data_IF_340495202608
#
_entry.id   IF_340495202608
#
_cell.length_a   1.000
_cell.length_b   1.000
_cell.length_c   1.000
_cell.angle_alpha   90.00
_cell.angle_beta   90.00
_cell.angle_gamma   90.00
#
_symmetry.space_group_name_H-M   'P 1'
#
loop_
_entity.id
_entity.type
_entity.pdbx_description
1 polymer ?
#
# COMPACT_ATOMS: atom_id res chain seq x y z
N UNK A 1 -26.66 0.25 4.60
CA UNK A 1 -26.00 0.80 3.10
C UNK A 1 -24.75 1.01 4.15
N UNK A 2 -23.99 1.51 5.16
CA UNK A 2 -22.83 1.87 5.80
C UNK A 2 -21.07 1.49 5.07
N UNK A 3 -22.11 -0.59 5.48
CA UNK A 3 -20.52 -1.26 5.15
C UNK A 3 -20.55 -1.22 3.86
N UNK A 4 -20.86 -1.47 2.95
CA UNK A 4 -21.34 -1.53 1.01
C UNK A 4 -20.52 -0.20 0.77
N UNK A 5 -20.67 0.51 1.30
CA UNK A 5 -19.45 2.08 1.17
C UNK A 5 -18.35 2.26 1.68
N UNK A 6 -17.96 1.58 2.43
CA UNK A 6 -17.21 1.51 3.81
C UNK A 6 -16.26 0.24 2.64
N UNK A 7 -16.89 -1.07 2.12
CA UNK A 7 -16.24 -1.74 1.86
C UNK A 7 -15.44 -1.09 -0.15
N UNK A 8 -16.39 -0.75 -0.74
CA UNK A 8 -16.00 0.24 -1.78
C UNK A 8 -14.80 1.32 -1.57
N UNK A 9 -14.73 2.41 -0.90
CA UNK A 9 -14.12 2.63 -0.48
C UNK A 9 -12.73 2.68 -0.04
N UNK A 10 -12.59 1.37 1.04
CA UNK A 10 -11.69 0.90 0.78
C UNK A 10 -10.52 -0.55 0.44
N UNK A 11 -11.31 -1.24 -0.43
CA UNK A 11 -11.00 -2.00 -0.91
C UNK A 11 -12.03 -1.81 -2.45
N UNK A 12 -12.64 -1.25 -3.11
CA UNK A 12 -13.69 -1.31 -4.40
C UNK A 12 -13.30 -0.47 -4.94
N UNK A 13 -14.66 0.23 -5.80
CA UNK A 13 -14.01 1.38 -7.16
C UNK A 13 -14.60 2.59 -6.52
N UNK A 14 -14.69 2.61 -5.23
CA UNK A 14 -14.68 3.86 -4.97
C UNK A 14 -14.18 4.73 -3.74
N UNK A 15 -12.25 4.71 -3.91
CA UNK A 15 -11.55 4.59 -3.22
C UNK A 15 -11.25 6.36 -2.58
N UNK A 16 -11.63 7.10 -3.62
CA UNK A 16 -11.41 8.83 -3.26
C UNK A 16 -12.89 8.87 -2.32
N UNK A 17 -13.70 8.35 -2.28
CA UNK A 17 -14.70 8.67 -1.13
C UNK A 17 -14.64 9.32 -0.01
N UNK A 18 -15.38 10.49 0.00
CA UNK A 18 -15.27 11.77 1.08
C UNK A 18 -16.76 12.42 1.40
N UNK A 19 -16.76 12.74 2.77
CA UNK A 19 -16.59 11.88 3.66
C UNK A 19 -17.03 10.17 3.83
N UNK A 20 -16.48 9.68 4.42
CA UNK A 20 -16.83 8.33 4.93
C UNK A 20 -17.76 8.32 6.00
N UNK A 21 -18.51 7.29 5.76
CA UNK A 21 -19.50 7.15 6.76
C UNK A 21 -19.22 7.00 7.95
N UNK A 22 -20.38 6.63 9.36
CA UNK A 22 -19.64 6.44 10.28
C UNK A 22 -19.66 4.61 10.28
N UNK A 23 -19.00 4.40 11.29
CA UNK A 23 -18.43 3.01 11.44
C UNK A 23 -19.30 2.65 12.27
N UNK A 24 -20.33 1.98 12.80
CA UNK A 24 -20.63 0.89 13.59
C UNK A 24 -20.48 -0.75 13.76
N UNK A 25 -19.35 -1.09 13.68
CA UNK A 25 -18.34 -2.41 13.92
C UNK A 25 -17.44 -2.72 13.61
N UNK A 26 -16.64 -3.45 14.54
CA UNK A 26 -15.17 -3.68 14.55
C UNK A 26 -14.88 -3.32 12.98
N UNK A 27 -15.43 -4.36 12.05
CA UNK A 27 -14.78 -4.24 10.48
C UNK A 27 -15.06 -3.03 9.75
N UNK A 28 -16.01 -1.95 10.18
CA UNK A 28 -16.39 -0.84 9.44
C UNK A 28 -15.28 -0.05 9.72
N UNK A 29 -14.95 -0.22 11.05
CA UNK A 29 -13.79 0.42 11.57
C UNK A 29 -12.70 0.56 10.81
N UNK A 30 -12.39 -0.79 10.85
CA UNK A 30 -11.10 -1.20 10.31
C UNK A 30 -11.17 -0.58 8.66
N UNK A 31 -12.15 -0.80 7.73
CA UNK A 31 -12.36 -0.38 6.59
C UNK A 31 -12.48 0.99 6.12
N UNK A 32 -12.98 1.69 7.21
CA UNK A 32 -13.02 3.09 7.26
C UNK A 32 -11.38 3.93 7.85
N UNK A 33 -10.53 3.05 8.49
CA UNK A 33 -9.04 3.60 8.65
C UNK A 33 -8.40 2.75 7.00
N UNK A 34 -8.78 2.05 6.43
CA UNK A 34 -7.99 1.54 5.53
C UNK A 34 -8.12 3.02 4.35
N UNK A 35 -9.36 2.89 4.36
CA UNK A 35 -10.36 4.16 3.31
C UNK A 35 -9.64 5.30 3.48
N UNK A 36 -9.15 5.98 4.58
CA UNK A 36 -9.05 7.11 5.31
C UNK A 36 -7.23 7.15 5.32
N UNK A 37 -6.80 5.99 5.48
CA UNK A 37 -5.56 5.77 5.07
C UNK A 37 -4.98 6.17 4.01
N UNK A 38 -6.04 5.08 3.07
CA UNK A 38 -5.18 5.43 1.50
C UNK A 38 -5.43 6.81 0.98
N UNK A 39 -6.11 7.85 1.95
CA UNK A 39 -6.36 8.82 1.50
C UNK A 39 -5.43 9.98 1.48
N UNK A 40 -4.42 9.58 2.61
CA UNK A 40 -3.56 10.43 3.50
C UNK A 40 -3.82 10.68 4.59
N UNK A 41 -5.33 10.11 5.01
CA UNK A 41 -6.24 11.15 6.15
C UNK A 41 -5.77 10.26 7.91
N UNK A 42 -4.18 10.38 7.60
CA UNK A 42 -3.63 8.93 9.23
C UNK A 42 -4.24 9.50 10.29
N UNK A 43 -4.65 10.72 10.56
CA UNK A 43 -5.19 11.32 11.85
C UNK A 43 -6.44 10.45 12.41
N UNK A 44 -7.61 10.51 11.41
CA UNK A 44 -8.76 9.51 10.84
C UNK A 44 -8.47 8.28 11.18
N UNK A 45 -7.83 7.71 10.41
CA UNK A 45 -7.57 5.98 10.30
C UNK A 45 -7.33 5.92 11.70
N UNK A 46 -5.68 6.41 12.56
CA UNK A 46 -5.61 6.12 13.34
C UNK A 46 -6.55 5.83 14.43
N UNK A 47 -7.67 7.08 14.58
CA UNK A 47 -8.70 7.06 15.50
C UNK A 47 -9.93 6.08 15.25
N UNK A 48 -9.90 5.32 13.99
CA UNK A 48 -10.73 4.55 13.75
C UNK A 48 -9.53 2.86 14.07
N UNK A 49 -8.46 2.66 14.26
CA UNK A 49 -7.62 1.60 14.11
C UNK A 49 -7.74 1.24 15.54
N UNK A 50 -7.84 2.69 16.35
CA UNK A 50 -7.87 2.52 18.04
C UNK A 50 -9.09 2.14 18.29
N UNK A 51 -10.10 2.52 18.05
CA UNK A 51 -11.39 1.79 18.38
C UNK A 51 -11.67 0.24 18.39
N UNK A 52 -10.73 -0.42 17.03
CA UNK A 52 -10.33 -1.62 17.21
C UNK A 52 -9.59 -2.20 17.60
N UNK A 53 -8.63 -1.43 18.29
CA UNK A 53 -7.55 -1.73 19.32
C UNK A 53 -8.18 -1.67 21.00
N UNK A 54 -8.93 -1.04 21.38
CA UNK A 54 -9.34 -0.88 22.74
C UNK A 54 -10.93 -1.83 22.98
N UNK A 55 -11.63 -2.33 21.66
CA UNK A 55 -12.69 -2.96 21.76
C UNK A 55 -12.33 -4.60 22.16
N UNK A 56 -13.93 -5.24 22.58
CA UNK A 56 -13.57 -6.74 23.11
C UNK A 56 -13.49 -6.83 21.02
N UNK A 57 -12.43 -7.48 20.24
CA UNK A 57 -12.30 -7.58 19.54
C UNK A 57 -11.64 -9.28 18.83
N UNK A 58 -11.67 -9.54 17.82
CA UNK A 58 -11.47 -10.88 17.83
C UNK A 58 -9.88 -10.62 17.50
N UNK A 59 -8.70 -11.64 17.16
CA UNK A 59 -7.38 -10.84 17.11
C UNK A 59 -7.01 -10.94 15.82
N UNK A 60 -8.05 -11.70 14.94
CA UNK A 60 -7.99 -11.03 13.51
C UNK A 60 -7.90 -9.81 13.31
N UNK A 61 -9.06 -9.48 14.04
CA UNK A 61 -8.74 -7.86 13.78
C UNK A 61 -7.66 -6.78 14.50
N UNK A 62 -8.01 -7.16 15.16
CA UNK A 62 -6.11 -6.33 16.00
C UNK A 62 -5.07 -6.62 15.05
N UNK A 63 -4.98 -7.90 14.49
CA UNK A 63 -3.94 -8.04 13.89
C UNK A 63 -3.62 -7.62 12.41
N UNK A 64 -5.54 -6.76 11.66
CA UNK A 64 -5.29 -6.50 10.35
C UNK A 64 -5.13 -4.75 10.84
N UNK A 65 -5.95 -4.72 12.19
CA UNK A 65 -5.56 -2.90 12.53
C UNK A 65 -4.01 -2.65 12.63
N UNK A 66 -3.20 -3.24 13.38
CA UNK A 66 -1.89 -2.89 13.61
C UNK A 66 -0.93 -3.15 12.35
N UNK A 67 -1.27 -4.28 11.36
CA UNK A 67 -0.83 -4.04 9.76
C UNK A 67 -1.14 -3.51 9.19
N UNK A 68 -2.32 -2.56 9.40
CA UNK A 68 -2.88 -1.22 8.50
C UNK A 68 -2.13 0.05 8.77
N UNK A 69 -1.79 0.32 10.51
CA UNK A 69 -0.85 1.12 11.22
C UNK A 69 0.33 1.23 10.69
N UNK A 70 0.66 0.03 10.68
CA UNK A 70 2.17 -0.42 10.15
C UNK A 70 2.50 0.05 8.61
N UNK A 71 1.21 -0.26 7.80
CA UNK A 71 1.82 0.36 6.60
C UNK A 71 1.48 2.23 6.16
N UNK A 72 1.02 2.37 7.29
CA UNK A 72 0.90 4.26 7.02
C UNK A 72 2.46 4.42 7.91
N UNK A 73 2.97 4.02 8.35
CA UNK A 73 4.17 4.48 9.07
C UNK A 73 5.37 3.95 8.08
N UNK A 74 5.28 2.92 7.35
CA UNK A 74 5.90 2.42 6.13
C UNK A 74 5.72 3.50 4.79
N UNK A 75 4.63 3.98 4.84
CA UNK A 75 4.71 4.73 3.43
C UNK A 75 5.12 6.37 4.12
N UNK A 76 5.39 6.57 5.11
CA UNK A 76 6.01 7.71 5.54
C UNK A 76 7.79 7.75 6.01
N UNK A 77 8.20 6.17 5.62
CA UNK A 77 9.32 6.47 5.84
C UNK A 77 9.90 5.31 7.19
N UNK A 78 8.78 5.24 8.15
CA UNK A 78 8.93 4.43 9.29
C UNK A 78 9.04 3.09 9.48
N UNK A 79 10.03 2.61 8.49
CA UNK A 79 10.23 0.87 8.65
C UNK A 79 10.46 0.26 9.40
N UNK A 80 11.83 0.97 11.00
CA UNK A 80 11.80 0.06 11.73
C UNK A 80 10.75 -0.08 12.93
N UNK A 81 9.59 1.21 13.00
CA UNK A 81 8.20 0.96 13.74
C UNK A 81 7.45 0.49 13.31
N UNK A 82 7.19 0.32 11.91
CA UNK A 82 6.62 -0.30 11.44
C UNK A 82 6.64 -1.65 11.42
N UNK A 83 8.26 -2.18 11.76
CA UNK A 83 8.50 -3.37 11.63
C UNK A 83 7.91 -4.34 12.98
N UNK A 84 7.95 -3.01 13.86
CA UNK A 84 7.20 -2.94 15.37
C UNK A 84 5.65 -4.09 15.30
N UNK A 85 5.10 -3.21 14.89
CA UNK A 85 3.75 -3.32 14.67
C UNK A 85 3.40 -4.53 13.85
N UNK A 86 4.11 -5.31 12.88
CA UNK A 86 4.09 -5.73 11.86
C UNK A 86 4.43 -7.23 12.66
N UNK A 87 5.22 -7.08 13.62
CA UNK A 87 5.55 -8.34 14.35
C UNK A 87 4.17 -8.69 15.15
N UNK A 88 3.41 -7.44 15.87
CA UNK A 88 2.90 -7.50 17.02
C UNK A 88 1.34 -8.09 16.13
N UNK A 89 1.36 -7.41 15.15
CA UNK A 89 0.37 -7.84 14.29
C UNK A 89 0.73 -9.73 13.93
N UNK A 90 1.56 -10.64 13.11
CA UNK A 90 1.91 -11.30 13.14
C UNK A 90 1.49 -12.56 14.28
N UNK A 91 2.07 -12.22 15.67
CA UNK A 91 1.89 -12.98 17.18
C UNK A 91 0.30 -12.83 17.16
N UNK A 92 -0.41 -12.10 16.63
CA UNK A 92 -1.81 -12.08 17.16
C UNK A 92 -2.90 -12.73 15.99
N UNK A 93 -2.30 -13.36 14.50
CA UNK A 93 -2.68 -13.55 13.62
C UNK A 93 -3.55 -14.51 13.65
N UNK A 94 -2.76 -15.60 14.27
CA UNK A 94 -3.43 -16.78 14.77
C UNK A 94 -3.42 -18.00 13.22
N UNK A 95 -4.40 -18.61 13.07
CA UNK A 95 -4.68 -19.05 11.79
C UNK A 95 -5.04 -18.23 10.80
N UNK A 96 -5.69 -17.21 11.16
CA UNK A 96 -6.40 -16.47 10.12
C UNK A 96 -5.48 -16.17 8.70
N UNK A 97 -5.79 -16.63 7.42
CA UNK A 97 -4.83 -16.60 6.69
C UNK A 97 -4.54 -15.16 5.93
N UNK A 98 -5.73 -14.23 5.67
CA UNK A 98 -5.52 -12.73 5.62
C UNK A 98 -4.61 -12.05 6.40
N UNK A 99 -4.99 -11.98 7.91
CA UNK A 99 -4.26 -11.31 8.92
C UNK A 99 -2.73 -11.83 8.73
N UNK A 100 -2.24 -13.11 8.66
CA UNK A 100 -0.84 -13.61 8.62
C UNK A 100 0.08 -13.10 7.18
N UNK A 101 -0.73 -13.23 6.17
CA UNK A 101 -0.22 -12.88 5.21
C UNK A 101 0.06 -11.52 5.07
N UNK A 102 -0.69 -10.72 5.53
CA UNK A 102 -0.54 -9.08 5.75
C UNK A 102 0.46 -8.57 6.67
N UNK A 103 0.94 -9.17 7.65
CA UNK A 103 1.51 -9.05 8.95
C UNK A 103 2.65 -9.39 7.90
N UNK A 104 3.11 -10.83 7.51
CA UNK A 104 3.99 -11.68 6.88
C UNK A 104 4.90 -10.37 5.63
N UNK A 105 3.75 -9.73 4.83
CA UNK A 105 4.24 -9.04 3.76
C UNK A 105 4.62 -7.58 4.32
N UNK A 106 3.99 -7.11 5.14
CA UNK A 106 4.72 -6.17 5.95
C UNK A 106 6.18 -6.21 6.67
N UNK A 107 5.95 -6.85 7.37
CA UNK A 107 7.58 -7.56 8.20
C UNK A 107 8.63 -7.48 6.80
N UNK A 108 8.16 -8.08 5.56
CA UNK A 108 9.18 -7.98 4.43
C UNK A 108 9.49 -7.00 3.76
N UNK A 109 8.66 -6.02 3.41
CA UNK A 109 8.53 -4.70 3.01
C UNK A 109 9.28 -4.03 3.89
N UNK A 110 9.03 -3.74 5.42
CA UNK A 110 10.05 -3.50 6.28
C UNK A 110 11.16 -3.71 6.34
N UNK A 111 11.86 -5.32 6.39
CA UNK A 111 13.12 -5.76 6.46
C UNK A 111 13.94 -5.13 5.05
N UNK A 112 12.96 -4.53 3.67
CA UNK A 112 13.45 -4.55 2.02
C UNK A 112 13.94 -2.61 2.60
N UNK A 113 13.01 -1.92 3.45
CA UNK A 113 13.51 -0.77 3.57
C UNK A 113 14.23 -0.50 4.30
N UNK A 114 14.74 -1.13 5.27
CA UNK A 114 16.22 -0.90 5.92
C UNK A 114 17.02 -1.96 5.42
N UNK A 115 17.52 -2.01 3.83
CA UNK A 115 18.18 -2.60 3.37
C UNK A 115 18.69 -4.78 3.82
N UNK A 116 17.46 -5.21 4.14
CA UNK A 116 17.97 -6.44 4.65
C UNK A 116 17.37 -7.53 4.05
N UNK A 117 17.62 -7.44 2.64
CA UNK A 117 17.40 -8.09 1.29
C UNK A 117 17.19 -9.75 1.82
N UNK A 118 17.94 -10.21 2.05
CA UNK A 118 17.81 -11.68 2.23
C UNK A 118 16.81 -11.90 3.97
N UNK A 119 16.42 -11.21 4.69
CA UNK A 119 15.28 -11.15 5.57
C UNK A 119 14.26 -11.11 4.71
N UNK A 120 14.08 -9.98 3.57
CA UNK A 120 12.97 -9.87 2.96
C UNK A 120 12.41 -10.97 2.32
N UNK A 121 13.29 -11.26 1.40
CA UNK A 121 12.82 -12.63 0.76
C UNK A 121 12.61 -13.66 1.29
N UNK A 122 13.30 -13.96 3.02
CA UNK A 122 12.98 -15.27 3.44
C UNK A 122 11.08 -14.87 4.20
N UNK A 123 10.81 -13.54 4.34
CA UNK A 123 9.66 -13.45 4.91
C UNK A 123 8.25 -13.35 3.85
N UNK A 124 8.79 -12.52 2.84
CA UNK A 124 8.00 -12.84 1.31
C UNK A 124 7.61 -14.31 1.26
N UNK A 125 8.95 -15.08 1.11
CA UNK A 125 8.62 -16.97 0.93
C UNK A 125 7.79 -17.37 1.50
N UNK A 126 7.51 -17.09 3.10
CA UNK A 126 6.98 -17.18 3.79
C UNK A 126 5.62 -16.89 4.10
N UNK A 127 4.76 -15.74 3.57
CA UNK A 127 4.12 -15.22 3.02
C UNK A 127 3.19 -16.16 1.79
N UNK A 128 4.02 -16.06 1.09
CA UNK A 128 3.49 -16.61 -0.18
C UNK A 128 3.14 -18.40 0.52
N UNK A 129 3.83 -19.08 1.42
CA UNK A 129 3.62 -20.02 1.93
C UNK A 129 2.20 -20.60 2.74
N UNK A 130 1.90 -18.93 3.19
CA UNK A 130 0.42 -18.91 3.95
C UNK A 130 -0.60 -18.80 2.89
N UNK A 131 -0.17 -17.77 2.07
CA UNK A 131 -1.35 -17.36 0.71
C UNK A 131 -1.59 -18.50 0.14
N UNK A 132 -0.80 -19.66 -0.57
CA UNK A 132 -0.90 -20.79 -1.02
C UNK A 132 -1.61 -21.74 -0.27
N UNK A 133 -1.91 -21.91 1.03
CA UNK A 133 -2.32 -22.62 1.68
C UNK A 133 -3.99 -22.08 2.08
N UNK A 134 -4.13 -21.03 1.81
CA UNK A 134 -5.24 -20.52 1.89
C UNK A 134 -6.51 -20.83 0.95
N UNK A 135 -7.62 -21.77 1.23
CA UNK A 135 -9.02 -21.77 0.61
C UNK A 135 -9.17 -20.88 -0.33
N UNK A 136 -9.50 -19.88 -0.28
CA UNK A 136 -9.98 -18.18 -0.86
C UNK A 136 -10.08 -17.31 -0.26
N UNK A 137 -8.41 -17.03 -0.40
CA UNK A 137 -7.73 -15.90 -0.21
C UNK A 137 -7.93 -14.44 -0.20
N UNK A 138 -8.45 -13.61 0.34
CA UNK A 138 -8.88 -12.05 -0.44
C UNK A 138 -7.93 -11.62 -1.40
N UNK A 139 -7.94 -10.91 -2.93
CA UNK A 139 -7.32 -11.07 -4.22
C UNK A 139 -6.21 -10.07 -3.91
N UNK A 140 -6.49 -8.74 -2.51
CA UNK A 140 -5.44 -7.84 -2.51
C UNK A 140 -4.34 -8.71 -1.93
N UNK A 141 -4.33 -10.08 -1.57
CA UNK A 141 -2.94 -10.43 -1.07
C UNK A 141 -2.29 -10.80 -1.67
N UNK A 142 -2.16 -11.97 -2.89
CA UNK A 142 -1.53 -11.82 -4.14
C UNK A 142 -0.99 -11.08 -4.55
N UNK A 143 -2.25 -9.60 -5.23
CA UNK A 143 -1.26 -8.69 -5.54
C UNK A 143 -0.19 -7.63 -4.64
N UNK A 144 -0.44 -7.73 -3.22
CA UNK A 144 0.39 -7.04 -2.40
C UNK A 144 1.73 -7.82 -2.46
N UNK A 145 1.58 -9.59 -2.16
CA UNK A 145 2.95 -10.10 -2.38
C UNK A 145 3.83 -9.84 -3.71
N UNK A 146 2.93 -10.00 -5.33
CA UNK A 146 3.78 -9.09 -6.09
C UNK A 146 4.53 -7.62 -6.15
N UNK A 147 3.52 -6.81 -5.05
CA UNK A 147 4.50 -5.33 -5.44
C UNK A 147 5.76 -5.63 -4.43
N UNK A 148 5.33 -6.16 -2.91
CA UNK A 148 6.87 -6.40 -2.15
C UNK A 148 8.00 -7.26 -3.33
N UNK A 149 7.89 -8.87 -4.09
CA UNK A 149 8.35 -9.65 -4.86
C UNK A 149 9.01 -8.29 -6.02
N UNK A 150 8.37 -7.22 -6.60
CA UNK A 150 8.90 -6.41 -7.40
C UNK A 150 9.99 -5.49 -6.82
N UNK A 151 9.60 -4.29 -5.68
CA UNK A 151 10.34 -3.76 -4.86
C UNK A 151 11.57 -4.30 -4.28
N UNK A 152 11.73 -6.17 -3.84
CA UNK A 152 12.86 -6.13 -3.65
C UNK A 152 13.85 -6.87 -4.85
N UNK A 153 13.41 -7.42 -5.89
CA UNK A 153 14.01 -7.79 -7.23
C UNK A 153 14.32 -6.08 -7.51
N UNK A 154 13.74 -4.75 -7.63
CA UNK A 154 14.27 -3.62 -7.71
C UNK A 154 15.46 -3.59 -6.96
N UNK A 155 15.31 -3.45 -5.16
CA UNK A 155 16.31 -3.49 -4.93
C UNK A 155 17.77 -4.47 -4.95
N UNK A 156 17.32 -5.35 -5.56
CA UNK A 156 19.05 -6.36 -5.86
C UNK A 156 19.57 -6.18 -6.98
N UNK A 157 18.66 -4.97 -7.98
CA UNK A 157 18.85 -4.92 -9.24
C UNK A 157 18.72 -5.53 -10.45
N UNK A 158 17.97 -6.58 -10.06
CA UNK A 158 16.82 -7.71 -10.86
C UNK A 158 16.10 -6.94 -11.72
N UNK A 159 15.97 -6.02 -12.95
CA UNK A 159 15.21 -4.95 -13.36
C UNK A 159 14.24 -6.27 -14.06
N UNK A 160 14.46 -7.33 -14.72
CA UNK A 160 13.99 -8.31 -15.59
C UNK A 160 12.88 -8.73 -14.62
N UNK A 161 13.51 -9.52 -13.74
CA UNK A 161 12.56 -10.00 -12.00
C UNK A 161 11.35 -9.11 -11.85
N UNK A 162 11.86 -7.89 -11.54
CA UNK A 162 10.91 -6.40 -10.89
C UNK A 162 9.95 -6.49 -12.05
N UNK A 163 10.19 -6.15 -13.23
CA UNK A 163 8.73 -5.90 -14.38
C UNK A 163 8.27 -7.28 -14.34
N UNK A 164 8.76 -8.66 -14.32
CA UNK A 164 7.63 -9.90 -14.03
C UNK A 164 6.75 -9.46 -13.20
N UNK A 165 7.51 -9.49 -11.87
CA UNK A 165 6.88 -9.32 -11.09
C UNK A 165 5.47 -8.42 -10.50
N UNK A 166 5.96 -6.86 -11.54
CA UNK A 166 5.10 -5.91 -11.34
C UNK A 166 4.02 -6.08 -12.28
N UNK A 167 4.41 -6.73 -13.83
CA UNK A 167 3.35 -7.05 -14.48
C UNK A 167 1.98 -7.72 -13.74
N UNK A 168 2.66 -9.13 -13.14
CA UNK A 168 1.60 -9.97 -12.66
C UNK A 168 0.67 -8.82 -11.54
N UNK A 169 1.23 -8.36 -10.84
CA UNK A 169 0.54 -7.49 -10.00
C UNK A 169 -0.60 -6.87 -10.66
N UNK A 170 -0.18 -6.01 -11.94
CA UNK A 170 -0.99 -5.48 -13.09
C UNK A 170 -2.24 -6.33 -13.15
N UNK A 171 -2.23 -7.89 -13.93
CA UNK A 171 -2.76 -8.63 -14.21
C UNK A 171 -3.78 -8.86 -13.30
N UNK A 172 -3.17 -9.57 -11.91
CA UNK A 172 -3.91 -9.42 -10.67
C UNK A 172 -4.94 -8.69 -10.52
N UNK A 173 -4.64 -7.34 -10.49
CA UNK A 173 -5.06 -5.98 -9.84
C UNK A 173 -6.55 -5.87 -11.13
N UNK A 174 -6.33 -6.08 -12.44
CA UNK A 174 -7.18 -6.07 -13.17
C UNK A 174 -8.15 -7.27 -13.27
N UNK A 175 -7.94 -8.40 -13.06
CA UNK A 175 -9.13 -9.33 -12.79
C UNK A 175 -9.28 -9.16 -11.84
N UNK A 176 -9.29 -8.72 -10.86
CA UNK A 176 -9.92 -8.96 -9.23
C UNK A 176 -11.42 -8.20 -9.80
N UNK A 177 -12.55 -8.75 -8.75
CA UNK A 177 -13.65 -8.81 -8.63
C UNK A 177 -13.85 -9.03 -6.84
N UNK A 178 -15.22 -7.50 -6.74
CA UNK A 178 -14.97 -6.45 -7.17
C UNK A 178 -13.40 -5.62 -7.86
N UNK A 179 -13.66 -4.58 -8.24
CA UNK A 179 -12.40 -3.87 -8.95
C UNK A 179 -11.57 -3.05 -7.42
N UNK A 180 -10.63 -3.62 -7.52
CA UNK A 180 -9.38 -3.13 -6.25
C UNK A 180 -8.67 -1.90 -6.83
N UNK A 181 -9.63 -0.87 -7.42
CA UNK A 181 -9.16 0.43 -7.71
C UNK A 181 -7.58 0.89 -7.21
N UNK A 182 -7.78 1.19 -6.25
CA UNK A 182 -6.63 1.93 -5.23
C UNK A 182 -5.47 0.57 -5.73
N UNK A 183 -5.16 -0.12 -5.36
CA UNK A 183 -4.46 -1.56 -5.35
C UNK A 183 -3.74 -1.77 -7.44
N UNK A 184 -5.00 -1.24 -8.31
CA UNK A 184 -4.70 -1.06 -9.61
C UNK A 184 -3.50 0.18 -9.89
N UNK A 185 -3.98 1.11 -8.84
CA UNK A 185 -3.01 2.51 -8.90
C UNK A 185 -1.99 2.31 -8.89
N UNK A 186 -2.04 1.67 -7.52
CA UNK A 186 -0.24 1.48 -6.96
C UNK A 186 0.24 -0.02 -8.33
N UNK A 187 0.10 -0.86 -8.46
CA UNK A 187 0.44 -1.85 -9.27
C UNK A 187 0.91 -1.12 -10.52
N UNK A 188 0.34 -0.10 -10.97
CA UNK A 188 0.54 0.57 -12.09
C UNK A 188 2.06 1.61 -11.64
N UNK A 189 1.90 1.86 -10.70
CA UNK A 189 3.16 2.91 -9.87
C UNK A 189 4.55 1.98 -9.59
N UNK A 190 4.38 0.30 -9.04
CA UNK A 190 4.88 -0.05 -8.92
C UNK A 190 5.84 -0.55 -10.49
N UNK A 191 4.65 -0.98 -11.70
CA UNK A 191 5.25 -1.17 -12.63
C UNK A 191 6.06 -0.32 -13.37
N UNK A 192 5.72 1.01 -13.12
CA UNK A 192 6.86 2.36 -13.61
C UNK A 192 8.18 2.18 -12.91
N UNK A 193 8.39 1.99 -11.62
CA UNK A 193 9.70 2.01 -11.03
C UNK A 193 10.37 0.47 -11.39
N UNK A 194 9.47 -0.27 -11.89
CA UNK A 194 10.32 -1.48 -12.48
C UNK A 194 10.55 -1.48 -13.16
N UNK A 195 10.33 -0.98 -14.47
CA UNK A 195 10.62 -0.50 -15.97
C UNK A 195 11.91 0.63 -15.83
N UNK A 196 11.84 1.55 -15.26
CA UNK A 196 12.98 2.43 -14.86
C UNK A 196 14.17 1.74 -14.27
N UNK A 197 13.39 0.62 -13.60
CA UNK A 197 15.41 -0.28 -12.87
C UNK A 197 15.32 -1.05 -13.92
N UNK A 198 14.60 -1.55 -14.81
CA UNK A 198 14.74 -1.93 -15.95
C UNK A 198 15.62 -1.55 -16.99
N UNK A 199 15.19 -0.07 -17.39
CA UNK A 199 16.61 0.43 -18.11
C UNK A 199 15.32 1.38 -19.15
N UNK A 200 14.10 1.11 -19.15
CA UNK A 200 12.81 1.26 -20.22
C UNK A 200 12.22 2.36 -19.66
N UNK A 201 13.02 3.34 -19.36
CA UNK A 201 12.70 5.19 -18.93
C UNK A 201 11.86 5.64 -19.59
N UNK A 202 11.67 4.92 -21.37
CA UNK A 202 10.16 5.80 -21.66
C UNK A 202 9.23 5.42 -21.62
N UNK A 203 9.00 4.08 -21.24
CA UNK A 203 7.60 3.20 -20.77
C UNK A 203 7.88 3.83 -19.41
N UNK A 204 8.69 3.97 -18.46
CA UNK A 204 8.35 4.47 -16.93
C UNK A 204 7.96 5.39 -16.77
N UNK A 205 8.15 6.66 -17.83
CA UNK A 205 8.07 7.95 -17.66
C UNK A 205 6.33 7.99 -18.03
N UNK A 206 5.77 7.02 -19.30
CA UNK A 206 4.64 7.10 -19.61
C UNK A 206 3.70 6.97 -18.68
N UNK A 207 4.06 5.33 -18.32
CA UNK A 207 3.34 4.51 -17.00
C UNK A 207 3.06 5.64 -16.30
N UNK A 208 4.28 6.35 -15.45
CA UNK A 208 3.84 7.29 -14.66
C UNK A 208 3.04 8.60 -14.55
N UNK A 209 3.41 9.21 -15.91
CA UNK A 209 2.31 10.16 -16.00
C UNK A 209 0.91 9.91 -16.37
N UNK A 210 0.59 8.92 -16.73
CA UNK A 210 -0.70 8.39 -16.64
C UNK A 210 -1.45 7.84 -15.20
N UNK A 211 -0.27 7.69 -14.49
CA UNK A 211 -0.97 7.32 -13.08
C UNK A 211 -1.00 8.39 -11.84
N UNK A 212 -0.35 9.30 -12.45
CA UNK A 212 -0.38 10.67 -12.04
C UNK A 212 -1.64 11.58 -11.75
N UNK A 213 -2.35 11.48 -12.72
CA UNK A 213 -3.53 11.59 -13.53
C UNK A 213 -4.75 11.15 -12.63
N UNK A 214 -4.64 9.76 -12.54
CA UNK A 214 -5.61 8.96 -11.77
C UNK A 214 -5.54 9.08 -10.14
N UNK A 215 -4.02 9.37 -9.83
CA UNK A 215 -4.36 9.46 -8.41
C UNK A 215 -4.66 10.66 -8.24
N UNK A 216 -5.17 12.04 -8.57
CA UNK A 216 -5.27 13.38 -8.66
C UNK A 216 -7.14 12.91 -8.59
N UNK A 217 -7.00 12.58 -9.47
CA UNK A 217 -8.96 12.36 -9.72
C UNK A 217 -9.70 11.36 -8.95
N UNK A 218 -8.73 10.52 -7.94
CA UNK A 218 -9.22 9.84 -6.78
C UNK A 218 -8.66 9.86 -5.75
N UNK A 219 -8.08 11.27 -5.41
CA UNK A 219 -7.76 11.53 -4.27
C UNK A 219 -6.60 10.77 -3.23
N UNK A 220 -6.10 10.27 -4.27
CA UNK A 220 -5.31 9.21 -3.03
C UNK A 220 -3.80 9.66 -3.39
N UNK A 221 -3.97 10.65 -2.05
CA UNK A 221 -2.17 11.09 -1.95
C UNK A 221 -1.27 10.76 -2.15
N UNK A 222 -1.35 9.38 -0.85
CA UNK A 222 -0.07 9.02 -0.50
C UNK A 222 0.69 8.48 -1.78
N UNK A 223 -0.14 7.73 -2.95
CA UNK A 223 0.56 7.47 -3.91
C UNK A 223 0.57 8.46 -4.88
N UNK A 224 -0.16 9.68 -4.72
CA UNK A 224 0.26 10.66 -5.57
C UNK A 224 1.39 11.76 -5.28
N UNK A 225 2.52 11.75 -4.37
CA UNK A 225 3.43 11.80 -4.22
C UNK A 225 4.85 10.92 -4.19
N UNK A 226 3.92 9.63 -4.12
CA UNK A 226 4.88 8.67 -4.68
C UNK A 226 5.72 8.91 -5.53
N UNK A 227 4.66 8.94 -7.07
CA UNK A 227 4.62 8.78 -8.56
C UNK A 227 5.46 9.77 -8.55
N UNK A 228 4.78 11.35 -8.15
CA UNK A 228 5.42 12.76 -8.23
C UNK A 228 7.06 12.30 -7.62
N UNK A 229 7.41 11.68 -6.67
CA UNK A 229 8.88 11.44 -6.45
C UNK A 229 9.66 10.36 -7.64
N UNK A 230 8.69 9.64 -8.08
CA UNK A 230 9.65 9.04 -8.95
C UNK A 230 9.86 9.75 -10.39
N UNK A 231 8.12 10.61 -11.21
CA UNK A 231 8.63 11.58 -11.95
C UNK A 231 9.55 12.70 -11.69
N UNK A 232 9.92 12.93 -10.39
CA UNK A 232 11.07 13.87 -10.15
C UNK A 232 12.38 13.38 -10.64
N UNK A 233 12.57 12.56 -10.54
CA UNK A 233 13.81 11.66 -10.49
C UNK A 233 14.03 11.10 -12.17
N UNK A 234 13.12 10.62 -13.12
CA UNK A 234 13.07 10.57 -14.22
C UNK A 234 12.82 11.34 -15.10
N UNK A 235 12.40 12.48 -15.04
CA UNK A 235 11.58 13.44 -15.65
C UNK A 235 9.72 12.99 -16.08
N UNK A 236 9.27 13.87 -16.58
CA UNK A 236 7.90 14.04 -17.18
C UNK A 236 8.02 14.17 -18.75
N UNK A 237 7.10 13.30 -19.27
CA UNK A 237 6.63 14.03 -20.49
C UNK A 237 5.13 14.55 -20.84
N UNK A 238 4.65 15.08 -19.72
CA UNK A 238 3.64 15.59 -19.69
C UNK A 238 3.60 16.98 -18.68
N UNK A 239 4.94 17.10 -18.05
CA UNK A 239 4.75 18.05 -16.57
C UNK A 239 6.10 18.93 -16.71
N UNK A 240 6.72 19.99 -16.86
CA UNK A 240 7.83 20.02 -16.52
C UNK A 240 8.01 20.03 -14.84
N UNK A 241 9.65 20.02 -14.49
CA UNK A 241 10.36 19.76 -13.17
C UNK A 241 9.63 20.10 -11.84
N UNK A 242 9.09 21.93 -12.14
CA UNK A 242 8.98 22.50 -11.32
C UNK A 242 6.94 22.08 -10.82
N UNK A 243 6.06 21.45 -11.80
CA UNK A 243 4.81 21.36 -12.00
C UNK A 243 4.77 19.69 -10.78
N UNK A 244 5.88 19.17 -11.29
CA UNK A 244 6.25 17.70 -10.78
C UNK A 244 6.08 17.86 -9.35
N UNK A 245 7.28 18.95 -8.96
CA UNK A 245 7.84 19.28 -7.91
C UNK A 245 6.74 20.15 -7.19
N UNK A 246 5.88 20.59 -7.50
CA UNK A 246 4.32 21.08 -6.70
C UNK A 246 4.09 20.16 -6.59
N UNK A 247 3.60 19.35 -7.36
CA UNK A 247 1.90 18.18 -7.05
C UNK A 247 2.62 17.24 -5.93
N UNK A 248 4.17 17.18 -6.19
CA UNK A 248 5.08 16.36 -4.76
C UNK A 248 4.83 17.43 -3.11
N UNK A 249 4.86 18.26 -3.47
CA UNK A 249 5.23 18.95 -1.97
C UNK A 249 3.07 19.27 -1.38
N UNK A 250 2.73 19.82 -2.42
CA UNK A 250 1.17 19.65 -2.44
C UNK A 250 0.91 18.39 -1.58
N UNK A 251 1.39 17.46 -1.91
CA UNK A 251 0.74 15.98 -1.65
C UNK A 251 1.39 15.79 0.02
N UNK A 252 2.44 16.11 -0.07
CA UNK A 252 3.31 15.91 1.42
C UNK A 252 3.06 16.73 2.14
N UNK A 253 2.11 17.81 1.88
CA UNK A 253 1.83 19.05 3.38
C UNK A 253 0.45 18.39 3.43
N UNK A 254 -0.53 17.83 2.67
CA UNK A 254 -1.61 17.46 3.08
C UNK A 254 -1.62 16.25 3.72
N UNK A 255 -0.71 15.15 3.77
CA UNK A 255 -0.47 14.22 4.55
C UNK A 255 -0.09 14.96 5.91
N UNK A 256 1.04 15.83 5.98
CA UNK A 256 1.25 16.20 7.26
C UNK A 256 -0.01 16.86 7.78
N UNK A 257 -0.96 18.31 7.43
CA UNK A 257 -1.90 17.91 8.00
C UNK A 257 -3.39 17.44 8.02
N UNK A 258 -2.89 16.36 7.44
CA UNK A 258 -3.90 15.42 7.93
C UNK A 258 -3.31 14.24 8.95
N UNK A 259 -1.83 14.36 9.71
CA UNK A 259 -1.13 13.49 10.78
C UNK A 259 -0.71 12.45 10.35
N UNK A 260 -0.17 12.86 9.02
CA UNK A 260 1.25 12.01 8.37
C UNK A 260 2.58 12.60 9.44
N UNK A 261 3.53 12.08 9.62
CA UNK A 261 4.89 12.72 10.08
C UNK A 261 6.05 11.78 9.48
N UNK A 262 6.51 12.64 8.38
CA UNK A 262 7.83 11.73 7.65
C UNK A 262 8.66 11.29 8.62
N UNK A 263 9.56 10.37 8.66
CA UNK A 263 10.76 9.95 8.89
C UNK A 263 11.54 10.98 8.65
N UNK A 264 12.61 11.42 9.32
CA UNK A 264 13.99 12.24 8.93
C UNK A 264 15.13 11.42 8.20
N UNK A 265 15.38 11.64 7.46
CA UNK A 265 16.52 10.39 7.13
C UNK A 265 17.78 11.20 7.24
#
# INVERSE_FOLDING_TARGET
MSPIVLAAAAFGDDPGRWPLPAARSVPDHWRRAVAAGGQGRYATARTDLQAVLRGPSETRWASLALSAQASFLRQLGWHRRAAGLDGMAWAQAGDDPEAGVDALAGLAADALGIGRLATSAALLERARSVHDRASDPPPRLAIRLAWVGAELAMAAGDGQLACEEANRSVELSRAAAPALRRHRVKSDIVLAAALCCAGDLAASQRTADAVLNDTGARGLVPLRWAVACLLAGIGSARHNPAEVAEIRDRSADFVTRHGGQWSVR
#
